data_IF_448006909580
#
_entry.id   IF_448006909580
#
_cell.length_a   1.000
_cell.length_b   1.000
_cell.length_c   1.000
_cell.angle_alpha   90.00
_cell.angle_beta   90.00
_cell.angle_gamma   90.00
#
_symmetry.space_group_name_H-M   'P 1'
#
loop_
_entity.id
_entity.type
_entity.pdbx_description
1 polymer ?
#
# COMPACT_ATOMS: atom_id res chain seq x y z
N UNK A 1 -2.84 17.76 -10.42
CA UNK A 1 -2.96 17.25 -9.25
C UNK A 1 -2.96 16.12 -8.94
N UNK A 2 -1.65 15.48 -7.56
CA UNK A 2 -1.12 14.72 -6.68
C UNK A 2 -2.00 14.19 -5.46
N UNK A 3 -2.82 13.77 -5.19
CA UNK A 3 -2.94 13.48 -3.31
C UNK A 3 -2.66 12.44 -3.57
N UNK A 4 -1.80 12.44 -2.22
CA UNK A 4 -0.92 11.18 -1.26
C UNK A 4 -2.11 10.49 -0.22
N UNK A 5 -2.13 9.81 -0.21
CA UNK A 5 -3.06 9.16 1.28
C UNK A 5 -2.36 8.05 1.94
N UNK A 6 -1.65 8.69 3.13
CA UNK A 6 -0.70 8.18 3.87
C UNK A 6 -1.51 7.46 5.25
N UNK A 7 -1.56 6.40 6.32
CA UNK A 7 -1.58 5.78 7.09
C UNK A 7 -0.88 4.32 7.62
N UNK A 8 -1.69 4.17 9.10
CA UNK A 8 -1.14 2.89 9.11
C UNK A 8 -1.75 1.62 8.23
N UNK A 9 -1.31 0.05 8.53
CA UNK A 9 -1.93 -1.00 7.89
C UNK A 9 -3.27 -1.10 8.38
N UNK A 10 -4.27 -1.11 7.86
CA UNK A 10 -5.75 -1.58 8.37
C UNK A 10 -6.86 -0.59 8.33
N UNK A 11 -5.69 0.98 8.65
CA UNK A 11 -7.00 1.77 8.51
C UNK A 11 -8.00 2.47 7.65
N UNK A 12 -8.11 2.16 6.56
CA UNK A 12 -8.75 2.22 5.29
C UNK A 12 -8.35 3.14 4.33
N UNK A 13 -7.49 3.42 4.53
CA UNK A 13 -6.51 3.74 3.19
C UNK A 13 -7.39 3.87 1.72
N UNK A 14 -7.50 2.44 1.33
CA UNK A 14 -7.96 1.96 0.30
C UNK A 14 -9.17 2.57 -0.43
N UNK A 15 -10.07 2.26 0.84
CA UNK A 15 -11.60 2.55 1.00
C UNK A 15 -11.90 4.19 1.01
N UNK A 16 -10.89 5.43 2.12
CA UNK A 16 -10.38 6.64 1.55
C UNK A 16 -10.67 6.93 -0.04
N UNK A 17 -9.47 6.33 -0.68
CA UNK A 17 -8.81 7.01 -2.18
C UNK A 17 -9.96 6.58 -3.18
N UNK A 18 -10.55 5.30 -3.11
CA UNK A 18 -11.64 4.94 -3.81
C UNK A 18 -13.08 6.06 -3.66
N UNK A 19 -13.37 6.56 -2.41
CA UNK A 19 -14.48 7.80 -2.08
C UNK A 19 -13.80 9.10 -2.52
N UNK A 20 -13.01 9.60 -2.39
CA UNK A 20 -11.91 10.94 -2.83
C UNK A 20 -12.00 10.64 -4.28
N UNK A 21 -11.37 9.63 -5.14
CA UNK A 21 -11.47 9.50 -6.73
C UNK A 21 -13.03 9.76 -7.15
N UNK A 22 -14.01 8.99 -6.52
CA UNK A 22 -15.37 9.28 -7.30
C UNK A 22 -15.96 10.91 -6.72
N UNK A 23 -15.69 11.37 -5.88
CA UNK A 23 -16.21 12.43 -5.47
C UNK A 23 -15.41 13.55 -5.95
N UNK A 24 -14.00 13.18 -6.27
CA UNK A 24 -13.51 14.45 -6.84
C UNK A 24 -13.22 14.39 -8.54
N UNK A 25 -13.40 12.91 -9.11
CA UNK A 25 -13.17 12.79 -10.46
C UNK A 25 -11.39 12.34 -10.55
N UNK A 26 -10.93 12.17 -9.27
CA UNK A 26 -9.72 12.06 -9.56
C UNK A 26 -9.39 9.85 -10.41
N UNK A 27 -8.26 9.53 -11.08
CA UNK A 27 -8.03 8.51 -11.03
C UNK A 27 -7.09 7.58 -9.81
N UNK A 28 -7.79 6.74 -9.39
CA UNK A 28 -7.50 5.58 -8.65
C UNK A 28 -6.11 4.96 -8.63
N UNK A 29 -4.67 5.24 -8.21
CA UNK A 29 -3.74 4.36 -8.03
C UNK A 29 -3.97 3.63 -6.78
N UNK A 30 -3.52 2.40 -6.40
CA UNK A 30 -3.04 1.54 -5.78
C UNK A 30 -1.99 1.07 -5.37
N UNK A 31 -1.79 0.42 -4.48
CA UNK A 31 -0.33 0.19 -3.84
C UNK A 31 -0.51 -1.56 -4.06
N UNK A 32 0.69 -1.82 -4.64
CA UNK A 32 0.83 -3.76 -4.89
C UNK A 32 1.69 -4.26 -3.80
N UNK A 33 1.09 -4.15 -2.67
CA UNK A 33 1.03 -4.97 -1.58
C UNK A 33 0.91 -6.17 -1.71
N UNK A 34 -0.07 -6.60 -1.84
CA UNK A 34 -0.75 -8.86 -1.91
C UNK A 34 0.08 -9.24 -2.75
N UNK A 35 0.70 -8.76 -3.69
CA UNK A 35 1.43 -9.97 -4.98
C UNK A 35 3.09 -9.70 -4.43
N UNK A 36 3.73 -9.36 -3.52
CA UNK A 36 4.57 -8.84 -3.09
C UNK A 36 5.26 -10.37 -2.33
N UNK A 37 6.48 -10.80 -3.06
CA UNK A 37 6.25 -12.16 -2.74
C UNK A 37 7.44 -12.45 -1.84
N UNK A 38 8.15 -11.33 -1.07
CA UNK A 38 8.85 -11.08 -0.11
C UNK A 38 7.67 -10.70 1.45
N UNK A 39 6.54 -10.45 0.99
CA UNK A 39 5.46 -10.44 2.45
C UNK A 39 5.52 -11.27 3.36
N UNK A 40 5.29 -12.28 3.22
CA UNK A 40 5.39 -13.78 3.77
C UNK A 40 6.36 -14.01 4.65
N UNK A 41 7.63 -14.13 3.96
CA UNK A 41 9.10 -13.99 4.45
C UNK A 41 9.18 -13.16 5.57
N UNK A 42 9.25 -11.94 5.18
CA UNK A 42 9.33 -10.55 6.12
C UNK A 42 8.74 -10.98 7.16
N UNK A 43 7.40 -11.56 7.26
CA UNK A 43 6.66 -11.95 8.67
C UNK A 43 7.24 -12.67 9.14
N UNK A 44 8.06 -13.55 9.02
CA UNK A 44 8.74 -14.78 9.41
C UNK A 44 10.38 -14.14 10.18
N UNK A 45 10.94 -13.12 9.47
CA UNK A 45 11.76 -12.83 9.94
C UNK A 45 12.55 -11.14 9.20
N UNK A 46 11.73 -10.63 10.00
CA UNK A 46 11.88 -9.02 9.32
C UNK A 46 13.64 -8.25 9.34
N UNK A 47 14.51 -9.23 9.83
CA UNK A 47 15.56 -8.42 9.88
C UNK A 47 16.19 -8.63 8.64
N UNK A 48 15.76 -10.43 8.36
CA UNK A 48 16.66 -10.67 6.89
C UNK A 48 16.30 -10.13 5.65
N UNK A 49 14.68 -10.01 5.66
CA UNK A 49 13.68 -9.42 4.94
C UNK A 49 13.44 -8.28 4.38
N UNK A 50 13.88 -7.02 5.16
CA UNK A 50 13.10 -5.80 5.10
C UNK A 50 13.58 -5.30 3.87
N UNK A 51 14.92 -5.69 3.76
CA UNK A 51 15.45 -4.75 2.10
C UNK A 51 14.67 -5.11 1.22
N UNK A 52 14.31 -6.38 0.87
CA UNK A 52 14.07 -7.41 -0.02
C UNK A 52 12.71 -6.84 0.06
N UNK A 53 11.63 -6.76 0.81
CA UNK A 53 10.30 -5.98 1.02
C UNK A 53 9.88 -4.58 0.46
N UNK A 54 11.08 -3.85 0.81
CA UNK A 54 11.06 -2.50 0.57
C UNK A 54 11.32 -1.93 -0.91
N UNK A 55 11.97 -2.24 -1.31
CA UNK A 55 12.66 -2.58 -3.24
C UNK A 55 12.07 -3.15 -3.77
N UNK A 56 11.23 -4.21 -3.94
CA UNK A 56 10.08 -4.55 -4.80
C UNK A 56 9.18 -4.00 -5.26
#
# INVERSE_FOLDING_TARGET
>A
MNLGIAGNIGVGKTTLTEKLSQDLGFSAIYESVIDNPYLSDFYTNMSRWSFNLQIY
#
